data_IF_673975028681
#
_entry.id   IF_673975028681
#
_cell.length_a   1.000
_cell.length_b   1.000
_cell.length_c   1.000
_cell.angle_alpha   90.00
_cell.angle_beta   90.00
_cell.angle_gamma   90.00
#
_symmetry.space_group_name_H-M   'P 1'
#
loop_
_entity.id
_entity.type
_entity.pdbx_description
1 polymer ?
#
# COMPACT_ATOMS: atom_id res chain seq x y z
N UNK A 1 6.27 21.25 3.76
CA UNK A 1 5.81 19.74 3.51
C UNK A 1 6.04 19.44 2.15
N UNK A 2 6.59 18.35 2.11
CA UNK A 2 7.38 17.47 1.33
C UNK A 2 6.66 17.13 0.04
N UNK A 3 7.18 17.39 -1.29
CA UNK A 3 6.45 17.25 -2.71
C UNK A 3 5.46 16.39 -2.92
N UNK A 4 5.54 15.13 -2.30
CA UNK A 4 4.65 13.68 -2.27
C UNK A 4 3.43 14.28 -1.40
N UNK A 5 4.25 14.19 0.10
CA UNK A 5 2.86 15.08 0.72
C UNK A 5 2.12 16.07 0.52
N UNK A 6 2.68 17.01 -0.55
CA UNK A 6 1.70 17.74 -1.06
C UNK A 6 0.65 17.33 -1.96
N UNK A 7 1.17 16.32 -3.05
CA UNK A 7 0.42 15.48 -3.80
C UNK A 7 -0.64 14.76 -3.36
N UNK A 8 -0.25 14.30 -2.04
CA UNK A 8 -1.25 13.13 -1.37
C UNK A 8 -2.09 13.89 -0.93
N UNK A 9 -2.11 15.24 -0.97
CA UNK A 9 -3.50 15.85 -0.11
C UNK A 9 -4.26 16.83 -0.86
N UNK A 10 -3.47 16.93 -1.98
CA UNK A 10 -3.97 17.42 -3.52
C UNK A 10 -5.13 16.82 -4.06
N UNK A 11 -4.85 15.16 -3.86
CA UNK A 11 -5.46 13.61 -4.36
C UNK A 11 -6.43 13.44 -3.10
N UNK A 12 -6.73 14.14 -1.83
CA UNK A 12 -7.76 14.25 -0.92
C UNK A 12 -6.99 12.61 -0.58
N UNK A 13 -5.28 12.11 0.03
CA UNK A 13 -5.54 10.54 0.33
C UNK A 13 -4.79 11.35 1.69
N UNK A 14 -4.94 10.92 2.49
CA UNK A 14 -4.77 10.30 3.97
C UNK A 14 -3.71 9.30 4.05
N UNK A 15 -2.38 8.86 4.67
CA UNK A 15 -1.54 8.16 5.23
C UNK A 15 -1.91 7.75 6.03
N UNK A 16 -2.46 6.29 6.52
CA UNK A 16 -3.27 5.14 8.14
C UNK A 16 -1.47 5.39 8.66
N UNK A 17 -1.89 4.95 9.73
CA UNK A 17 -1.03 4.41 10.36
C UNK A 17 -0.62 3.03 10.07
N UNK A 18 0.96 3.09 9.58
CA UNK A 18 1.27 1.80 9.16
C UNK A 18 1.00 0.48 9.67
N UNK A 19 0.34 -0.51 9.09
CA UNK A 19 -0.05 -1.98 9.65
C UNK A 19 1.09 -2.85 10.61
N UNK A 20 0.85 -3.63 11.67
CA UNK A 20 1.47 -4.69 11.84
C UNK A 20 1.68 -5.47 11.13
N UNK A 21 2.86 -6.33 11.16
CA UNK A 21 2.75 -7.61 10.87
C UNK A 21 1.82 -8.58 11.55
N UNK A 22 1.21 -9.54 10.22
CA UNK A 22 0.28 -10.72 10.32
C UNK A 22 0.53 -12.02 11.24
N UNK A 23 2.13 -11.98 11.33
CA UNK A 23 2.56 -13.28 11.80
C UNK A 23 4.60 -12.69 12.05
N UNK A 24 5.52 -13.71 11.93
CA UNK A 24 6.90 -13.43 11.94
C UNK A 24 7.94 -12.93 11.09
N UNK A 25 7.11 -11.87 10.79
CA UNK A 25 8.14 -10.62 9.31
C UNK A 25 7.95 -9.61 9.60
N UNK A 26 8.51 -8.65 9.05
CA UNK A 26 8.52 -7.16 9.19
C UNK A 26 8.10 -7.24 7.82
N UNK A 27 7.23 -5.81 7.88
CA UNK A 27 6.72 -4.58 6.78
C UNK A 27 6.94 -4.58 5.88
N UNK A 28 8.74 -3.87 6.19
CA UNK A 28 9.81 -3.54 5.59
C UNK A 28 10.81 -3.94 5.55
N UNK A 29 11.93 -4.35 4.55
CA UNK A 29 13.30 -4.39 5.26
C UNK A 29 13.88 -3.95 3.71
N UNK A 30 15.11 -3.22 4.05
CA UNK A 30 16.03 -2.55 3.38
C UNK A 30 17.32 -3.52 3.33
N UNK A 31 17.86 -3.48 1.78
CA UNK A 31 19.29 -3.69 1.64
C UNK A 31 19.97 -2.98 0.37
N UNK A 32 20.94 -2.49 0.86
CA UNK A 32 21.29 -0.93 0.03
C UNK A 32 20.40 0.35 0.01
N UNK A 33 20.31 0.58 -1.29
CA UNK A 33 19.26 1.20 -1.59
C UNK A 33 17.41 0.79 -2.20
N UNK A 34 17.22 -0.25 -2.34
CA UNK A 34 16.20 -0.88 -2.30
C UNK A 34 15.52 -1.16 -0.94
N UNK A 35 14.33 -0.83 -0.66
CA UNK A 35 13.08 -1.00 0.03
C UNK A 35 12.17 -1.97 -0.56
N UNK A 36 12.07 -3.18 0.10
CA UNK A 36 11.54 -4.28 -0.12
C UNK A 36 9.81 -4.22 1.08
N UNK A 37 8.80 -4.21 0.15
CA UNK A 37 7.37 -4.25 1.18
C UNK A 37 7.06 -5.49 1.41
N UNK A 38 6.08 -5.92 2.60
CA UNK A 38 5.85 -7.09 2.55
C UNK A 38 4.10 -6.91 2.01
N UNK A 39 3.42 -8.31 2.15
CA UNK A 39 2.39 -7.87 0.98
C UNK A 39 1.27 -7.43 2.02
N UNK A 40 0.83 -6.47 1.31
CA UNK A 40 -0.60 -5.77 1.86
C UNK A 40 -2.14 -6.42 1.26
N UNK A 41 -2.94 -6.52 2.04
CA UNK A 41 -4.59 -6.72 1.70
C UNK A 41 -5.87 -5.70 1.69
N UNK A 42 -6.37 -5.33 1.12
CA UNK A 42 -7.17 -4.55 0.80
C UNK A 42 -8.24 -4.97 2.23
N UNK A 43 -9.04 -3.79 3.10
CA UNK A 43 -9.38 -3.77 4.29
C UNK A 43 -10.50 -3.25 4.30
N UNK A 44 -11.98 -3.66 4.72
CA UNK A 44 -12.81 -2.88 4.62
C UNK A 44 -13.16 -3.32 6.36
N UNK A 45 -13.88 -1.82 7.04
CA UNK A 45 -14.08 -1.97 8.32
C UNK A 45 -12.79 -2.61 9.19
N UNK A 46 -11.68 -2.61 8.98
CA UNK A 46 -11.01 -3.13 10.15
C UNK A 46 -10.34 -4.54 9.91
N UNK A 47 -11.62 -5.26 8.37
CA UNK A 47 -11.54 -6.40 8.43
C UNK A 47 -10.95 -7.01 6.87
N UNK A 48 -10.46 -8.12 6.52
CA UNK A 48 -10.03 -8.00 4.72
C UNK A 48 -11.32 -8.26 3.87
N UNK A 49 -10.95 -7.40 2.78
CA UNK A 49 -12.23 -7.25 1.89
C UNK A 49 -12.01 -8.78 0.84
N UNK A 50 -12.80 -9.42 0.89
CA UNK A 50 -13.02 -10.68 0.41
C UNK A 50 -13.87 -11.23 -0.85
N UNK A 51 -13.15 -11.47 -1.72
CA UNK A 51 -14.10 -11.33 -3.28
C UNK A 51 -12.92 -12.15 -3.78
N UNK A 52 -13.61 -12.04 -5.30
CA UNK A 52 -13.36 -13.10 -6.86
C UNK A 52 -13.53 -12.30 -7.62
N UNK A 53 -13.00 -11.61 -8.44
CA UNK A 53 -12.92 -10.81 -9.33
C UNK A 53 -13.65 -11.37 -11.05
N UNK A 54 -14.84 -10.33 -10.81
CA UNK A 54 -15.66 -11.32 -12.49
C UNK A 54 -16.67 -12.32 -11.46
N UNK A 55 -16.87 -12.57 -10.41
CA UNK A 55 -17.72 -13.91 -9.87
C UNK A 55 -18.87 -13.44 -8.91
N UNK A 56 -17.93 -12.23 -7.82
CA UNK A 56 -18.71 -11.82 -6.42
C UNK A 56 -17.75 -10.30 -6.46
N UNK A 57 -17.11 -9.55 -7.09
CA UNK A 57 -16.28 -8.22 -7.38
C UNK A 57 -16.37 -7.86 -8.98
N UNK A 58 -16.55 -6.57 -9.25
CA UNK A 58 -16.75 -5.69 -10.12
C UNK A 58 -15.41 -5.07 -10.43
N UNK A 59 -15.09 -4.78 -11.69
CA UNK A 59 -13.75 -3.92 -11.67
C UNK A 59 -13.29 -2.78 -10.93
N UNK A 60 -14.54 -1.95 -10.85
CA UNK A 60 -14.73 -0.93 -10.13
C UNK A 60 -14.30 -1.22 -8.69
N UNK A 61 -15.15 -2.11 -7.70
CA UNK A 61 -14.73 -2.41 -6.76
C UNK A 61 -13.47 -3.03 -6.35
N UNK A 62 -12.85 -3.66 -7.43
CA UNK A 62 -10.87 -3.98 -7.61
C UNK A 62 -10.47 -3.16 -7.67
N UNK A 63 -10.92 -2.34 -8.28
CA UNK A 63 -9.95 -1.02 -8.45
C UNK A 63 -10.27 -0.29 -7.42
N UNK A 64 -10.90 0.07 -6.79
CA UNK A 64 -10.80 0.44 -5.28
C UNK A 64 -10.04 -0.25 -3.96
N UNK A 65 -10.18 -1.26 -4.58
CA UNK A 65 -9.00 -2.41 -3.40
C UNK A 65 -7.64 -2.83 -3.79
N UNK A 66 -7.59 -1.96 -5.04
CA UNK A 66 -5.74 -1.73 -5.10
C UNK A 66 -5.86 -0.32 -5.07
N UNK A 67 -6.49 0.45 -5.09
CA UNK A 67 -5.86 1.76 -4.61
C UNK A 67 -5.81 1.69 -2.86
N UNK A 68 -6.57 1.27 -1.95
CA UNK A 68 -6.12 1.25 -0.60
C UNK A 68 -5.09 0.62 -0.19
N UNK A 69 -4.85 -1.07 -1.31
CA UNK A 69 -3.63 -1.27 -0.68
C UNK A 69 -2.31 -0.49 -1.02
N UNK A 70 -2.42 0.36 -1.91
CA UNK A 70 -1.32 1.16 -2.72
C UNK A 70 -0.93 2.14 -1.71
N UNK A 71 -2.29 3.13 -1.35
CA UNK A 71 -2.15 3.85 -0.02
C UNK A 71 -1.49 2.90 1.28
N UNK A 72 -1.94 2.13 1.84
CA UNK A 72 -1.32 1.00 2.54
C UNK A 72 0.01 1.17 2.66
N UNK A 73 0.44 0.85 1.27
CA UNK A 73 1.96 0.37 1.15
C UNK A 73 2.45 1.87 1.44
N UNK A 74 2.09 2.92 0.34
CA UNK A 74 2.94 4.54 0.82
C UNK A 74 2.51 4.44 2.85
N UNK A 75 2.15 4.15 3.05
CA UNK A 75 1.76 4.31 4.45
C UNK A 75 3.24 3.74 5.40
N UNK A 76 3.47 2.55 4.75
CA UNK A 76 4.68 1.42 5.24
C UNK A 76 6.04 2.40 5.12
N UNK A 77 5.59 2.56 3.72
CA UNK A 77 7.00 3.51 3.12
C UNK A 77 7.54 4.69 3.76
N UNK A 78 6.50 5.53 4.19
CA UNK A 78 6.53 6.45 4.74
C UNK A 78 7.19 6.18 6.37
N UNK A 79 6.49 5.07 7.01
CA UNK A 79 7.20 4.62 8.09
C UNK A 79 8.06 4.44 8.15
N UNK A 80 8.60 3.45 7.64
CA UNK A 80 10.16 3.07 7.30
C UNK A 80 11.19 4.06 7.16
N UNK A 81 10.64 5.21 6.37
CA UNK A 81 11.60 6.14 5.59
C UNK A 81 11.37 7.22 6.02
N UNK A 82 10.28 7.71 7.06
CA UNK A 82 10.21 9.17 7.42
C UNK A 82 9.79 10.16 6.70
N UNK A 83 9.41 10.03 5.46
CA UNK A 83 9.71 11.22 4.17
C UNK A 83 9.61 10.34 2.24
N UNK A 84 8.14 10.12 2.42
CA UNK A 84 8.19 9.63 0.69
C UNK A 84 9.28 10.33 -0.66
N UNK A 85 9.47 11.39 0.13
CA UNK A 85 10.41 12.21 -1.12
C UNK A 85 11.68 11.42 -1.44
N UNK A 86 12.11 10.43 -0.09
CA UNK A 86 13.63 10.07 -0.39
C UNK A 86 13.32 8.80 -1.83
N UNK A 87 12.47 8.42 -1.98
CA UNK A 87 11.93 7.58 -2.92
C UNK A 87 12.67 7.49 -4.68
N UNK A 88 12.88 7.06 -4.80
CA UNK A 88 13.94 7.60 -6.39
C UNK A 88 13.46 7.67 -7.56
N UNK A 89 12.19 5.68 -6.92
CA UNK A 89 12.00 5.14 -7.99
C UNK A 89 11.58 4.12 -7.67
N UNK A 90 10.02 3.58 -8.25
CA UNK A 90 9.19 2.44 -7.79
C UNK A 90 9.61 1.18 -9.05
N UNK A 91 10.79 0.70 -8.78
CA UNK A 91 11.67 -0.51 -10.04
C UNK A 91 10.78 -1.25 -10.18
N UNK A 92 9.95 -1.85 -9.34
CA UNK A 92 8.83 -2.90 -9.20
C UNK A 92 7.56 -2.42 -8.98
N UNK A 93 6.07 -3.18 -9.21
CA UNK A 93 5.06 -3.47 -8.55
C UNK A 93 4.42 -4.91 -8.94
N UNK A 94 4.16 -5.62 -7.72
CA UNK A 94 3.82 -6.87 -8.20
C UNK A 94 2.14 -6.63 -7.11
N UNK A 95 1.41 -7.27 -8.17
CA UNK A 95 -0.21 -6.96 -7.62
C UNK A 95 -0.55 -8.83 -7.81
N UNK A 96 -1.54 -9.16 -6.89
CA UNK A 96 -2.15 -10.85 -7.16
C UNK A 96 -3.54 -10.60 -6.80
N UNK A 97 -4.09 -11.09 -8.02
CA UNK A 97 -5.38 -10.98 -7.94
C UNK A 97 -6.00 -11.61 -8.13
N UNK A 98 -7.42 -12.21 -6.86
CA UNK A 98 -7.67 -13.60 -7.08
C UNK A 98 -9.23 -13.26 -8.45
N UNK A 99 -9.33 -13.87 -9.26
CA UNK A 99 -9.83 -13.67 -10.55
C UNK A 99 -10.15 -15.07 -11.25
#
# INVERSE_FOLDING_TARGET
MSKIATRLKELNIELPAAGAPAAAYVMSAQTGNTLFLSGHIAKKDGKPLVGKLGLNMNTDEGKAAARSIAIDLMATMQAHLGNLDRVKRVVKVMSLVNS
#
